data_IF_356665281879
#
_entry.id   IF_356665281879
#
_cell.length_a   1.000
_cell.length_b   1.000
_cell.length_c   1.000
_cell.angle_alpha   90.00
_cell.angle_beta   90.00
_cell.angle_gamma   90.00
#
_symmetry.space_group_name_H-M   'P 1'
#
loop_
_entity.id
_entity.type
_entity.pdbx_description
1 polymer ?
#
# COMPACT_ATOMS: atom_id res chain seq x y z
N UNK A 1 13.27 13.71 -16.23
CA UNK A 1 13.43 15.04 -15.45
C UNK A 1 13.89 14.56 -14.14
N UNK A 2 14.92 14.90 -14.03
CA UNK A 2 15.18 14.65 -12.25
C UNK A 2 14.77 15.22 -11.61
N UNK A 3 14.72 14.41 -10.49
CA UNK A 3 14.20 14.48 -9.25
C UNK A 3 14.05 15.75 -8.62
N UNK A 4 13.80 16.46 -8.43
CA UNK A 4 14.01 17.95 -7.39
C UNK A 4 13.75 16.92 -6.23
N UNK A 5 14.11 16.74 -5.13
CA UNK A 5 14.26 16.22 -4.13
C UNK A 5 13.21 17.28 -3.08
N UNK A 6 11.96 16.78 -3.34
CA UNK A 6 10.96 17.22 -2.14
C UNK A 6 11.43 17.23 -0.73
N UNK A 7 11.42 18.48 -0.34
CA UNK A 7 11.67 18.82 1.17
C UNK A 7 10.72 18.21 2.12
N UNK A 8 11.55 16.88 2.70
CA UNK A 8 11.15 16.67 3.83
C UNK A 8 9.79 17.33 5.02
N UNK A 9 8.41 17.35 4.67
CA UNK A 9 7.85 18.89 5.88
C UNK A 9 8.42 17.70 7.46
N UNK A 10 7.84 18.61 8.78
CA UNK A 10 8.34 18.63 9.65
C UNK A 10 8.60 17.01 10.21
N UNK A 11 7.00 16.38 10.08
CA UNK A 11 6.46 15.13 10.65
C UNK A 11 7.15 13.99 9.84
N UNK A 12 7.62 14.37 8.71
CA UNK A 12 8.16 13.15 7.75
C UNK A 12 9.03 11.93 8.59
N UNK A 13 10.03 13.00 10.05
CA UNK A 13 10.83 12.23 10.84
C UNK A 13 9.65 10.72 11.40
N UNK A 14 8.70 11.42 11.60
CA UNK A 14 7.64 10.59 12.93
C UNK A 14 7.49 9.48 11.81
N UNK A 15 7.00 9.43 10.62
CA UNK A 15 6.28 8.53 9.87
C UNK A 15 7.73 7.48 9.32
N UNK A 16 8.90 8.29 9.08
CA UNK A 16 9.74 7.37 9.07
C UNK A 16 10.41 6.57 9.61
N UNK A 17 9.77 6.62 11.30
CA UNK A 17 9.96 5.66 12.43
C UNK A 17 9.57 4.52 12.40
N UNK A 18 8.82 4.42 11.72
CA UNK A 18 7.62 3.25 11.73
C UNK A 18 8.11 2.27 9.83
N UNK A 19 7.93 3.62 8.95
CA UNK A 19 7.97 3.25 7.34
C UNK A 19 9.29 3.30 7.16
N UNK A 20 10.17 3.29 7.59
CA UNK A 20 11.35 3.59 6.95
C UNK A 20 12.38 4.65 6.88
N UNK A 21 13.05 4.57 6.12
CA UNK A 21 13.80 5.95 5.87
C UNK A 21 13.16 6.07 4.39
N UNK A 22 13.34 7.25 3.70
CA UNK A 22 12.20 7.67 2.41
C UNK A 22 10.76 6.79 2.52
N UNK A 23 10.13 6.33 4.07
CA UNK A 23 9.06 6.11 3.40
C UNK A 23 9.51 4.44 2.68
N UNK A 24 10.48 3.63 2.92
CA UNK A 24 10.88 1.58 2.41
C UNK A 24 10.91 1.36 3.92
N UNK A 25 9.84 0.52 4.22
CA UNK A 25 9.61 -0.02 5.32
C UNK A 25 10.70 -1.53 5.63
N UNK A 26 11.13 -1.44 6.23
CA UNK A 26 12.19 -2.60 6.64
C UNK A 26 10.96 -4.07 7.43
N UNK A 27 10.33 -3.68 7.51
CA UNK A 27 9.31 -4.60 8.60
C UNK A 27 8.16 -5.20 7.58
N UNK A 28 7.84 -6.38 7.62
CA UNK A 28 6.84 -6.95 6.56
C UNK A 28 5.37 -6.71 6.97
N UNK A 29 5.27 -6.21 8.07
CA UNK A 29 3.70 -5.90 8.44
C UNK A 29 3.52 -4.32 8.50
N UNK A 30 4.77 -3.46 8.79
CA UNK A 30 4.43 -2.15 8.48
C UNK A 30 4.56 -1.72 6.39
N UNK A 31 3.94 -1.00 5.75
CA UNK A 31 3.58 -0.85 4.23
C UNK A 31 4.66 -0.03 4.19
N UNK A 32 5.69 -0.41 3.24
CA UNK A 32 5.96 0.87 2.47
C UNK A 32 5.36 1.96 1.81
N UNK A 33 5.28 3.57 2.34
CA UNK A 33 4.72 4.26 1.80
C UNK A 33 5.35 5.36 0.19
N UNK A 34 6.65 5.02 0.00
CA UNK A 34 7.53 5.24 -1.47
C UNK A 34 6.71 5.08 -2.50
N UNK A 35 6.61 5.98 -3.51
CA UNK A 35 5.92 5.61 -4.43
C UNK A 35 4.78 5.35 -4.51
N UNK A 36 3.83 5.42 -3.56
CA UNK A 36 2.30 5.34 -3.41
C UNK A 36 1.66 6.77 -4.17
N UNK A 37 0.72 6.57 -5.37
CA UNK A 37 0.29 7.57 -5.39
C UNK A 37 -0.41 8.56 -4.57
N UNK A 38 0.23 9.62 -4.59
CA UNK A 38 -0.55 10.66 -4.04
C UNK A 38 -1.66 11.12 -3.30
N UNK A 39 -2.70 10.67 -4.03
CA UNK A 39 -4.47 10.79 -3.94
C UNK A 39 -4.54 10.05 -2.97
N UNK A 40 -3.89 8.38 -3.21
CA UNK A 40 -3.87 7.42 -2.13
C UNK A 40 -3.61 7.45 -0.80
N UNK A 41 -2.48 8.45 -0.58
CA UNK A 41 -1.71 8.65 0.49
C UNK A 41 -2.24 9.63 0.90
N UNK A 42 -3.34 10.75 0.87
CA UNK A 42 -3.50 11.73 1.43
C UNK A 42 -5.12 11.74 1.79
N UNK A 43 -5.74 10.57 1.02
CA UNK A 43 -7.15 10.13 1.58
C UNK A 43 -6.59 9.28 2.42
N UNK A 44 -5.87 8.16 2.30
CA UNK A 44 -5.18 6.98 4.00
C UNK A 44 -4.76 7.39 4.74
N UNK A 45 -4.30 9.18 4.99
CA UNK A 45 -4.15 9.76 6.16
C UNK A 45 -5.15 10.42 6.55
N UNK A 46 -5.92 11.47 5.60
CA UNK A 46 -7.44 11.69 6.27
C UNK A 46 -8.10 11.05 7.24
N UNK A 47 -8.18 9.57 6.55
CA UNK A 47 -9.44 8.53 6.91
C UNK A 47 -9.26 8.09 8.27
N UNK A 48 -7.35 8.11 8.30
CA UNK A 48 -7.01 7.56 9.61
C UNK A 48 -7.22 8.93 10.59
N UNK A 49 -6.94 9.75 9.94
CA UNK A 49 -6.74 11.03 11.33
C UNK A 49 -8.73 10.91 11.47
N UNK A 50 -9.26 11.04 10.89
CA UNK A 50 -10.79 10.89 11.44
C UNK A 50 -11.51 9.72 11.85
N UNK A 51 -10.84 9.07 12.06
CA UNK A 51 -10.98 7.41 12.57
C UNK A 51 -12.49 6.96 11.53
N UNK A 52 -12.31 7.16 10.62
CA UNK A 52 -12.87 6.66 9.50
C UNK A 52 -12.21 5.07 9.14
N UNK A 53 -10.75 4.95 9.55
CA UNK A 53 -9.73 3.72 9.05
C UNK A 53 -9.18 3.73 10.40
N UNK A 54 -9.24 2.97 11.09
CA UNK A 54 -8.71 2.62 12.54
C UNK A 54 -7.36 1.61 12.17
N UNK A 55 -6.34 2.21 12.47
CA UNK A 55 -5.20 1.56 12.74
C UNK A 55 -4.43 1.43 14.01
N UNK A 56 -4.63 0.84 14.90
CA UNK A 56 -4.26 0.61 16.48
C UNK A 56 -2.87 0.97 16.13
N UNK A 57 -1.42 0.50 15.68
CA UNK A 57 -0.13 0.92 15.64
C UNK A 57 -0.15 2.54 15.00
N UNK A 58 -1.25 3.33 14.22
CA UNK A 58 -1.04 4.83 14.33
C UNK A 58 -2.36 5.50 14.90
N UNK A 59 -2.83 4.96 16.10
CA UNK A 59 -3.81 5.87 17.02
C UNK A 59 -2.88 6.55 17.22
N UNK A 60 -3.80 8.14 17.43
CA UNK A 60 -2.97 9.64 18.44
C UNK A 60 -2.08 9.95 17.64
N UNK A 61 -1.26 9.18 16.02
CA UNK A 61 -0.25 9.34 15.08
C UNK A 61 -0.72 11.09 14.30
N UNK A 62 -2.06 11.04 13.68
CA UNK A 62 -2.20 12.14 13.10
C UNK A 62 -3.15 13.40 14.05
N UNK A 63 -3.64 13.16 14.92
CA UNK A 63 -4.70 13.74 15.82
C UNK A 63 -4.01 15.31 15.81
N UNK A 64 -4.82 16.35 15.26
CA UNK A 64 -4.41 17.88 14.91
C UNK A 64 -3.33 18.08 13.54
N UNK A 65 -3.21 17.05 12.81
CA UNK A 65 -2.44 17.12 11.86
C UNK A 65 -3.65 18.12 10.83
N UNK A 66 -2.57 19.46 10.29
CA UNK A 66 -3.98 20.05 9.12
C UNK A 66 -3.37 19.59 8.07
N UNK A 67 -4.83 19.91 7.50
CA UNK A 67 -4.66 18.95 5.89
C UNK A 67 -3.60 20.04 5.20
N UNK A 68 -2.91 20.67 5.06
CA UNK A 68 -1.40 21.25 4.25
C UNK A 68 -0.50 20.16 4.20
N UNK A 69 -0.41 19.55 5.90
CA UNK A 69 0.85 19.23 6.62
C UNK A 69 0.36 17.61 5.71
N UNK A 70 -0.59 16.89 6.09
CA UNK A 70 -1.26 15.91 5.18
C UNK A 70 -1.12 15.69 3.88
N UNK A 71 -1.14 16.97 3.12
CA UNK A 71 -1.01 17.08 1.53
C UNK A 71 0.51 16.67 1.25
N UNK A 72 1.04 17.71 2.52
CA UNK A 72 2.92 17.90 2.09
C UNK A 72 3.69 16.37 2.45
N UNK A 73 2.98 15.42 3.50
CA UNK A 73 3.29 14.15 3.85
C UNK A 73 3.02 13.50 2.80
N UNK A 74 1.98 13.01 2.09
CA UNK A 74 1.71 12.33 0.94
C UNK A 74 2.65 12.78 -0.50
N UNK A 75 3.06 13.68 -0.89
CA UNK A 75 3.33 14.57 -1.79
C UNK A 75 4.71 14.02 -1.80
N UNK A 76 5.47 14.20 0.17
CA UNK A 76 6.57 14.04 -0.66
C UNK A 76 7.03 12.21 -0.24
N UNK A 77 6.30 11.53 0.26
CA UNK A 77 5.91 10.09 0.14
C UNK A 77 6.20 9.76 -1.39
N UNK A 78 4.92 9.94 -2.06
CA UNK A 78 5.10 10.00 -3.27
C UNK A 78 5.92 9.94 -4.23
N UNK A 79 7.18 11.09 -4.07
CA UNK A 79 7.73 11.58 -4.82
C UNK A 79 9.02 10.92 -4.49
N UNK A 80 8.77 9.81 -3.87
CA UNK A 80 10.40 8.69 -3.31
C UNK A 80 10.33 7.62 -4.20
N UNK A 81 11.52 6.97 -4.36
CA UNK A 81 11.94 6.08 -4.76
C UNK A 81 10.93 4.66 -4.35
N UNK A 82 10.59 4.28 -5.60
CA UNK A 82 9.71 2.68 -5.00
C UNK A 82 10.37 1.58 -4.47
N UNK A 83 10.33 0.87 -3.32
CA UNK A 83 11.29 -0.09 -3.22
C UNK A 83 11.19 -0.99 -3.70
N UNK A 84 12.77 -1.22 -3.48
CA UNK A 84 13.08 -2.86 -4.27
C UNK A 84 12.23 -3.76 -4.13
N UNK A 85 12.12 -4.56 -5.63
CA UNK A 85 11.92 -6.41 -5.24
C UNK A 85 12.38 -6.87 -4.13
N UNK A 86 11.43 -7.88 -3.77
CA UNK A 86 12.63 -9.22 -2.98
C UNK A 86 13.04 -9.57 -3.63
N UNK A 87 14.38 -9.33 -3.15
CA UNK A 87 15.71 -10.60 -3.45
C UNK A 87 15.64 -12.00 -3.34
N UNK A 88 14.77 -12.69 -1.98
CA UNK A 88 14.65 -13.54 -1.76
C UNK A 88 14.27 -14.42 -2.95
N UNK A 89 14.96 -15.93 -3.41
CA UNK A 89 14.51 -16.55 -3.99
C UNK A 89 12.61 -16.74 -4.05
N UNK A 90 11.55 -16.33 -4.98
CA UNK A 90 10.73 -16.77 -4.82
C UNK A 90 9.79 -18.30 -4.70
N UNK A 91 9.27 -18.71 -4.07
CA UNK A 91 8.10 -19.66 -4.57
C UNK A 91 7.47 -19.37 -5.85
N UNK A 92 8.35 -20.38 -7.23
CA UNK A 92 7.55 -20.01 -8.34
C UNK A 92 6.10 -20.58 -8.53
N UNK A 93 5.83 -21.91 -7.45
CA UNK A 93 4.31 -22.23 -8.01
C UNK A 93 3.60 -20.94 -7.61
N UNK A 94 4.14 -20.84 -5.97
CA UNK A 94 2.66 -19.47 -5.65
C UNK A 94 2.88 -18.17 -6.26
N UNK A 95 4.02 -17.54 -6.89
CA UNK A 95 4.23 -16.68 -7.88
C UNK A 95 3.44 -16.68 -9.22
N UNK A 96 3.36 -18.01 -9.79
CA UNK A 96 2.28 -18.08 -10.83
C UNK A 96 1.39 -18.20 -10.64
N UNK A 97 0.25 -19.00 -9.87
CA UNK A 97 -0.79 -19.13 -8.96
C UNK A 97 -1.29 -17.33 -9.13
N UNK A 98 -0.27 -16.72 -8.10
CA UNK A 98 -1.00 -15.44 -7.87
C UNK A 98 -0.64 -14.83 -9.20
N UNK A 99 0.14 -14.96 -10.26
CA UNK A 99 0.31 -14.12 -11.86
C UNK A 99 -1.22 -14.72 -12.49
N UNK A 100 -1.44 -15.94 -12.50
CA UNK A 100 -2.62 -15.96 -13.33
C UNK A 100 -3.66 -15.84 -12.89
N UNK A 101 -3.82 -16.18 -11.15
CA UNK A 101 -5.15 -15.23 -10.18
C UNK A 101 -5.68 -13.38 -10.07
N UNK A 102 -3.95 -12.89 -10.70
CA UNK A 102 -4.28 -11.14 -10.87
C UNK A 102 -4.89 -11.13 -12.14
N UNK A 103 -4.18 -11.88 -13.44
CA UNK A 103 -4.78 -11.34 -14.41
C UNK A 103 -6.14 -12.12 -14.31
N UNK A 104 -6.96 -13.06 -14.05
CA UNK A 104 -8.13 -13.63 -14.03
C UNK A 104 -9.08 -12.70 -13.05
N UNK A 105 -9.20 -12.17 -12.42
CA UNK A 105 -9.61 -11.35 -11.11
C UNK A 105 -9.42 -10.04 -11.78
N UNK A 106 -8.53 -10.05 -13.09
CA UNK A 106 -8.89 -8.10 -13.65
C UNK A 106 -8.16 -7.23 -12.39
N UNK A 107 -6.92 -7.81 -11.93
CA UNK A 107 -6.36 -6.31 -10.63
C UNK A 107 -5.64 -5.18 -11.73
N UNK A 108 -5.33 -6.08 -12.88
CA UNK A 108 -4.84 -4.63 -13.41
C UNK A 108 -5.25 -3.49 -13.90
N UNK A 109 -6.66 -3.96 -13.92
CA UNK A 109 -7.39 -2.52 -14.83
C UNK A 109 -7.74 -1.51 -13.60
N UNK A 110 -7.87 -1.54 -12.61
CA UNK A 110 -7.93 -0.80 -11.34
C UNK A 110 -6.33 -0.13 -11.13
N UNK A 111 -5.32 -1.17 -10.58
CA UNK A 111 -4.24 -1.14 -10.14
C UNK A 111 -3.24 -0.96 -11.42
N UNK A 112 -3.60 -0.95 -12.80
CA UNK A 112 -2.66 -1.11 -13.69
C UNK A 112 -1.84 -2.48 -13.88
N UNK A 113 -1.37 -2.46 -15.36
CA UNK A 113 -0.78 -3.89 -15.38
C UNK A 113 0.21 -4.18 -14.52
N UNK A 114 1.29 -3.22 -14.72
CA UNK A 114 2.16 -3.00 -13.48
C UNK A 114 1.98 -3.05 -11.89
N UNK A 115 0.49 -3.05 -11.54
CA UNK A 115 0.44 -3.06 -10.35
C UNK A 115 0.98 -1.27 -9.56
N UNK A 116 1.47 -0.55 -10.35
CA UNK A 116 1.74 0.84 -9.70
C UNK A 116 0.86 1.51 -9.01
N UNK A 117 -0.69 1.36 -9.57
CA UNK A 117 -1.55 2.06 -9.01
C UNK A 117 -1.74 3.13 -9.96
N UNK A 118 -2.61 4.11 -9.36
CA UNK A 118 -2.96 5.42 -9.57
C UNK A 118 -4.00 6.13 -9.09
N UNK A 119 -3.87 7.70 -9.02
CA UNK A 119 -4.89 8.17 -7.81
C UNK A 119 -5.23 7.70 -6.54
N UNK A 120 -6.62 7.41 -6.39
CA UNK A 120 -7.05 6.76 -5.46
C UNK A 120 -6.29 4.91 -5.07
N UNK A 121 -6.41 4.50 -6.55
CA UNK A 121 -6.03 2.91 -6.34
C UNK A 121 -4.37 2.79 -5.83
N UNK A 122 -3.82 2.08 -4.78
CA UNK A 122 -2.83 2.14 -4.36
C UNK A 122 -2.03 1.52 -5.14
N UNK A 123 -0.47 1.57 -4.92
CA UNK A 123 0.61 0.49 -5.76
C UNK A 123 0.76 -0.57 -5.24
N UNK A 124 0.71 -1.97 -5.76
CA UNK A 124 0.93 -3.31 -5.00
C UNK A 124 2.21 -3.51 -5.31
N UNK A 125 2.60 -3.29 -6.24
CA UNK A 125 4.75 -4.06 -6.77
C UNK A 125 5.33 -3.44 -6.06
N UNK A 126 6.24 -4.52 -5.52
CA UNK A 126 7.13 -4.13 -4.34
C UNK A 126 6.40 -3.90 -3.18
N UNK A 127 5.17 -4.24 -2.55
CA UNK A 127 5.13 -3.62 -1.18
C UNK A 127 5.19 -5.25 -0.45
N UNK A 128 5.43 -5.53 0.75
CA UNK A 128 5.38 -6.32 1.39
C UNK A 128 4.38 -7.29 1.36
N UNK A 129 4.60 -8.71 1.14
CA UNK A 129 4.10 -9.85 1.04
C UNK A 129 3.06 -9.99 2.58
N UNK A 130 3.52 -9.99 3.38
CA UNK A 130 2.64 -9.94 5.19
C UNK A 130 1.42 -9.10 5.02
N UNK A 131 1.86 -7.81 4.78
CA UNK A 131 1.32 -6.21 4.55
C UNK A 131 0.09 -6.45 3.59
N UNK A 132 0.46 -6.61 2.46
CA UNK A 132 -0.54 -7.48 1.17
C UNK A 132 -1.52 -8.15 1.70
N UNK A 133 -1.08 -9.63 2.06
CA UNK A 133 -2.02 -10.68 2.52
C UNK A 133 -2.98 -9.89 4.06
N UNK A 134 -2.65 -9.79 4.41
CA UNK A 134 -3.30 -8.77 5.65
C UNK A 134 -4.73 -7.77 5.02
N UNK A 135 -4.05 -6.92 4.43
CA UNK A 135 -5.04 -5.91 3.81
C UNK A 135 -6.18 -6.24 2.90
N UNK A 136 -5.50 -7.20 2.12
CA UNK A 136 -6.37 -7.78 1.23
C UNK A 136 -7.64 -8.99 2.34
N UNK A 137 -6.68 -9.42 3.12
CA UNK A 137 -7.58 -10.65 3.96
C UNK A 137 -9.30 -9.50 4.64
N UNK A 138 -8.46 -8.23 5.14
CA UNK A 138 -9.13 -7.46 5.76
C UNK A 138 -10.38 -6.56 4.83
N UNK A 139 -9.86 -5.93 3.55
CA UNK A 139 -10.97 -5.79 2.48
C UNK A 139 -11.60 -6.57 2.82
N UNK A 140 -11.95 -7.64 2.40
CA UNK A 140 -12.77 -9.34 1.90
C UNK A 140 -13.10 -9.82 3.23
N UNK A 141 -13.06 -9.65 4.48
CA UNK A 141 -14.12 -9.97 5.39
C UNK A 141 -14.43 -9.20 6.33
N UNK A 142 -14.07 -7.62 6.14
CA UNK A 142 -14.09 -6.72 7.40
C UNK A 142 -14.72 -5.68 5.96
N UNK A 143 -15.56 -5.18 5.57
CA UNK A 143 -16.20 -4.29 4.22
C UNK A 143 -16.92 -3.16 5.29
N UNK A 144 -16.54 -1.93 5.77
CA UNK A 144 -16.80 -1.01 6.07
C UNK A 144 -16.29 0.90 5.84
N UNK A 145 -16.38 1.52 6.87
CA UNK A 145 -16.07 2.99 6.45
C UNK A 145 -14.83 2.74 6.44
N UNK A 146 -13.73 3.76 5.53
CA UNK A 146 -12.15 3.30 5.26
C UNK A 146 -11.56 2.43 4.58
N UNK A 147 -13.00 1.16 4.34
CA UNK A 147 -12.21 0.09 3.56
C UNK A 147 -12.86 0.33 2.22
N UNK A 148 -12.28 0.21 1.02
CA UNK A 148 -12.93 0.09 -0.36
C UNK A 148 -13.75 -0.94 -0.27
N UNK A 149 -15.07 -0.56 -1.07
CA UNK A 149 -16.07 -1.28 -1.05
C UNK A 149 -16.16 -2.27 -2.41
N UNK A 150 -15.07 -1.88 -3.68
CA UNK A 150 -14.61 -1.99 -5.08
C UNK A 150 -13.58 -3.71 -4.03
N UNK A 151 -12.56 -3.16 -3.34
CA UNK A 151 -11.99 -4.20 -3.12
C UNK A 151 -12.48 -5.07 -2.84
N UNK A 152 -13.11 -5.07 -1.24
CA UNK A 152 -14.24 -6.41 -0.53
C UNK A 152 -15.18 -6.92 -2.10
N UNK A 153 -15.52 -6.28 -3.26
CA UNK A 153 -16.47 -6.79 -4.45
C UNK A 153 -15.33 -7.44 -4.65
N UNK A 154 -13.80 -6.96 -5.33
CA UNK A 154 -13.05 -7.69 -6.24
C UNK A 154 -12.16 -8.91 -5.55
N UNK A 155 -12.25 -8.97 -4.13
CA UNK A 155 -11.77 -10.02 -3.59
C UNK A 155 -12.94 -11.52 -3.04
N UNK A 156 -14.40 -10.94 -3.23
CA UNK A 156 -15.13 -11.90 -2.96
C UNK A 156 -15.02 -13.30 -4.04
N UNK A 157 -14.99 -14.78 -3.35
CA UNK A 157 -15.17 -15.73 -2.89
C UNK A 157 -13.41 -16.05 -3.34
N UNK A 158 -12.16 -15.23 -3.30
CA UNK A 158 -10.80 -15.44 -2.99
C UNK A 158 -10.94 -16.25 -1.85
N UNK A 159 -10.22 -17.19 -1.58
CA UNK A 159 -9.67 -18.24 -0.94
C UNK A 159 -8.38 -17.44 0.31
N UNK A 160 -8.36 -18.06 1.37
CA UNK A 160 -6.83 -17.19 2.08
C UNK A 160 -5.44 -17.76 1.48
N UNK A 161 -5.27 -19.02 0.99
CA UNK A 161 -4.34 -19.81 -0.16
C UNK A 161 -4.10 -18.89 -1.39
N UNK A 162 -5.09 -18.28 -2.25
CA UNK A 162 -5.19 -17.73 -2.92
C UNK A 162 -5.03 -16.10 -2.73
N UNK A 163 -4.69 -15.53 -1.83
CA UNK A 163 -4.67 -14.04 -1.01
C UNK A 163 -3.45 -14.12 -0.86
N UNK A 164 -2.62 -15.82 0.03
CA UNK A 164 -1.34 -15.47 0.29
C UNK A 164 -0.70 -15.42 -1.60
N UNK A 165 -1.09 -16.31 -2.56
CA UNK A 165 -0.21 -16.46 -3.29
C UNK A 165 -0.48 -14.59 -4.31
N UNK A 166 -1.61 -13.96 -4.20
CA UNK A 166 -1.29 -12.92 -4.81
C UNK A 166 -0.37 -12.05 -4.05
N UNK A 167 -0.26 -12.13 -2.56
CA UNK A 167 0.69 -11.44 -2.09
C UNK A 167 1.87 -11.67 -2.15
N UNK A 168 2.46 -12.84 -2.55
CA UNK A 168 3.47 -13.81 -3.12
C UNK A 168 3.94 -13.02 -4.23
N UNK A 169 2.78 -13.04 -5.05
CA UNK A 169 3.37 -12.19 -6.66
C UNK A 169 3.67 -10.90 -6.65
N UNK A 170 2.78 -9.93 -6.45
CA UNK A 170 2.51 -8.50 -6.09
C UNK A 170 4.07 -7.88 -5.33
N UNK A 171 4.40 -8.88 -4.05
CA UNK A 171 5.53 -8.03 -3.70
C UNK A 171 7.08 -8.89 -4.49
N UNK A 172 7.02 -9.57 -5.08
CA UNK A 172 7.74 -9.35 -6.54
C UNK A 172 7.85 -9.31 -7.65
N UNK A 173 6.92 -8.51 -7.98
CA UNK A 173 6.28 -7.44 -8.87
C UNK A 173 7.15 -6.33 -9.25
N UNK A 174 8.27 -6.10 -10.22
CA UNK A 174 8.41 -4.94 -10.30
C UNK A 174 7.85 -3.67 -10.36
#
# INVERSE_FOLDING_TARGET
MANAQIKAPERAALCMACHGPQGVSPTPNIPSLAAQPKTYLENKLVLIREGLREIPAMKGTLDGVPDTELTALAQYFSAQVAPPVATAKPDAQSFQRGQALAKSALCGTCHLPDHRGRDQVPRLASQHETYLRNVMQEYRDNPGPGRDTVMAAALYGITDAQLKDLAHFFARSP
#
